data_IF_444751356379
#
_entry.id   IF_444751356379
#
_cell.length_a   1.000
_cell.length_b   1.000
_cell.length_c   1.000
_cell.angle_alpha   90.00
_cell.angle_beta   90.00
_cell.angle_gamma   90.00
#
_symmetry.space_group_name_H-M   'P 1'
#
loop_
_entity.id
_entity.type
_entity.pdbx_description
1 polymer ?
#
# COMPACT_ATOMS: atom_id res chain seq x y z
N UNK A 1 63.71 29.90 12.53
CA UNK A 1 61.87 29.37 12.24
C UNK A 1 61.88 27.85 12.75
N UNK A 2 60.65 27.85 13.58
CA UNK A 2 61.02 26.55 14.00
C UNK A 2 59.18 26.33 14.02
N UNK A 3 59.51 25.22 13.40
CA UNK A 3 57.85 24.53 12.51
C UNK A 3 57.21 23.83 13.37
N UNK A 4 55.93 24.52 13.76
CA UNK A 4 55.00 23.50 14.33
C UNK A 4 54.66 21.73 14.34
N UNK A 5 54.85 21.30 15.44
CA UNK A 5 54.03 20.05 14.92
C UNK A 5 52.53 20.26 16.07
N UNK A 6 51.51 19.94 15.08
CA UNK A 6 50.20 19.86 16.00
C UNK A 6 50.16 18.15 16.08
N UNK A 7 49.36 17.69 16.84
CA UNK A 7 49.11 16.43 17.07
C UNK A 7 47.43 16.19 17.02
N UNK A 8 47.30 15.76 16.32
CA UNK A 8 45.63 15.44 16.09
C UNK A 8 45.42 14.22 16.38
N UNK A 9 44.31 14.27 18.30
CA UNK A 9 43.74 13.18 18.75
C UNK A 9 42.34 12.74 18.11
N UNK A 10 42.79 11.34 17.47
CA UNK A 10 41.39 10.86 16.81
C UNK A 10 40.52 10.03 17.49
N UNK A 11 39.31 11.15 18.21
CA UNK A 11 38.35 10.98 18.44
C UNK A 11 37.49 9.90 17.46
N UNK A 12 37.44 8.44 17.81
CA UNK A 12 36.79 7.61 17.37
C UNK A 12 34.96 7.72 17.90
N UNK A 13 34.66 9.15 17.21
CA UNK A 13 33.07 9.63 17.08
C UNK A 13 32.68 7.81 16.62
N UNK A 14 31.99 6.97 17.56
CA UNK A 14 31.35 6.09 17.28
C UNK A 14 29.60 6.85 16.43
N UNK A 15 29.96 7.16 15.26
CA UNK A 15 28.64 7.91 14.73
C UNK A 15 27.72 6.73 14.78
N UNK A 16 26.45 6.07 15.30
CA UNK A 16 25.22 5.46 14.96
C UNK A 16 25.09 5.69 13.68
N UNK A 17 25.12 4.37 12.78
CA UNK A 17 25.00 4.56 11.50
C UNK A 17 23.15 5.21 11.24
N UNK A 18 23.15 6.36 11.31
CA UNK A 18 21.55 6.99 10.84
C UNK A 18 21.21 5.30 9.82
N UNK A 19 19.98 4.58 9.60
CA UNK A 19 19.74 3.85 8.95
C UNK A 19 18.77 5.00 8.03
N UNK A 20 19.30 5.12 6.92
CA UNK A 20 19.38 6.58 6.41
C UNK A 20 19.65 6.21 4.48
N UNK A 21 18.46 5.97 3.71
CA UNK A 21 18.67 5.55 2.49
C UNK A 21 17.99 4.08 1.74
N UNK A 22 16.85 3.47 2.48
CA UNK A 22 16.29 2.72 1.86
C UNK A 22 15.39 3.25 0.84
N UNK A 23 15.39 3.26 -0.61
CA UNK A 23 15.09 3.64 -1.89
C UNK A 23 13.68 3.33 -1.43
N UNK A 24 12.13 3.97 -1.03
CA UNK A 24 11.03 4.04 -1.37
C UNK A 24 10.25 2.97 -2.31
N UNK A 25 9.73 1.99 -2.15
CA UNK A 25 9.32 1.22 -3.33
C UNK A 25 8.09 1.15 -3.38
N UNK A 26 7.57 1.80 -4.71
CA UNK A 26 5.83 1.85 -5.24
C UNK A 26 5.42 0.78 -5.62
N UNK A 27 4.59 -0.13 -5.11
CA UNK A 27 4.01 -1.04 -6.00
C UNK A 27 2.60 -0.63 -6.80
N UNK A 28 1.92 -1.02 -7.79
CA UNK A 28 0.79 -0.33 -8.45
C UNK A 28 0.15 -1.73 -9.28
N UNK A 29 -1.38 -1.35 -9.30
CA UNK A 29 -2.01 -2.62 -9.57
C UNK A 29 -3.55 -1.74 -10.39
N UNK A 30 -3.40 -2.15 -12.09
CA UNK A 30 -4.55 -1.90 -12.65
C UNK A 30 -5.59 -2.99 -13.00
N UNK A 31 -6.48 -3.19 -12.92
CA UNK A 31 -7.36 -3.87 -12.49
C UNK A 31 -8.90 -3.87 -12.85
N UNK A 32 -9.24 -4.89 -13.77
CA UNK A 32 -10.72 -5.19 -14.83
C UNK A 32 -11.11 -6.38 -14.14
N UNK A 33 -11.90 -5.98 -13.54
CA UNK A 33 -12.61 -7.44 -12.93
C UNK A 33 -13.35 -8.35 -13.95
N UNK A 34 -13.93 -9.49 -14.15
CA UNK A 34 -14.62 -10.68 -14.73
C UNK A 34 -15.64 -9.62 -15.61
N UNK A 35 -16.53 -8.89 -14.48
CA UNK A 35 -17.93 -8.22 -15.27
C UNK A 35 -17.71 -6.82 -16.08
N UNK A 36 -16.18 -6.21 -16.21
CA UNK A 36 -16.26 -5.16 -16.62
C UNK A 36 -15.67 -3.60 -15.90
N UNK A 37 -16.05 -3.59 -14.61
CA UNK A 37 -15.26 -2.65 -13.44
C UNK A 37 -14.01 -2.41 -13.45
N UNK A 38 -13.43 -1.87 -13.05
CA UNK A 38 -11.99 -1.25 -13.08
C UNK A 38 -11.48 -0.77 -11.40
N UNK A 39 -10.25 -0.89 -11.28
CA UNK A 39 -9.63 -0.31 -10.33
C UNK A 39 -8.41 0.02 -10.50
N UNK A 40 -7.62 0.92 -10.21
CA UNK A 40 -6.29 1.39 -9.95
C UNK A 40 -5.57 1.40 -8.44
N UNK A 41 -4.19 1.24 -8.09
CA UNK A 41 -4.06 1.14 -6.83
C UNK A 41 -2.71 1.56 -7.10
N UNK A 42 -2.01 2.33 -5.95
CA UNK A 42 -0.81 2.49 -5.89
C UNK A 42 -0.46 2.34 -4.34
N UNK A 43 0.52 1.77 -3.82
CA UNK A 43 1.21 1.71 -2.22
C UNK A 43 2.24 2.19 -2.71
N UNK A 44 3.22 3.16 -1.74
CA UNK A 44 4.66 3.61 -1.78
C UNK A 44 5.10 3.02 -0.45
N UNK A 45 5.71 1.66 -0.35
CA UNK A 45 6.67 1.09 0.70
C UNK A 45 7.36 1.86 1.44
N UNK A 46 7.65 2.11 2.45
CA UNK A 46 8.45 2.83 3.24
C UNK A 46 9.73 1.73 4.10
N UNK A 47 9.13 1.08 4.41
CA UNK A 47 9.83 0.10 5.29
C UNK A 47 9.36 -1.21 5.85
N UNK A 48 9.56 -2.42 6.30
CA UNK A 48 9.04 -3.06 6.84
C UNK A 48 7.99 -3.44 7.43
N UNK A 49 7.55 -1.89 7.99
CA UNK A 49 6.11 -2.02 8.84
C UNK A 49 5.62 -1.22 8.56
N UNK A 50 5.79 -0.43 7.11
CA UNK A 50 5.07 1.04 6.68
C UNK A 50 4.74 1.01 5.53
N UNK A 51 3.59 1.08 4.99
CA UNK A 51 3.80 1.94 3.83
C UNK A 51 2.63 3.39 3.90
N UNK A 52 2.62 4.20 2.80
CA UNK A 52 2.51 5.56 2.55
C UNK A 52 1.96 6.22 1.70
N UNK A 53 1.01 7.24 1.38
CA UNK A 53 0.74 7.85 0.18
C UNK A 53 0.27 6.94 -0.85
N UNK A 54 -0.03 6.17 -0.39
CA UNK A 54 -1.36 5.24 -1.44
C UNK A 54 -2.76 5.89 -2.03
N UNK A 55 -3.04 5.19 -3.12
CA UNK A 55 -3.82 5.95 -4.08
C UNK A 55 -4.83 4.81 -4.21
N UNK A 56 -5.84 5.25 -4.77
CA UNK A 56 -7.22 3.79 -4.89
C UNK A 56 -8.21 4.43 -5.63
N UNK A 57 -8.05 4.63 -6.84
CA UNK A 57 -9.42 4.83 -8.39
C UNK A 57 -10.19 3.84 -8.09
N UNK A 58 -11.45 4.05 -7.92
CA UNK A 58 -12.69 3.07 -8.14
C UNK A 58 -13.68 3.54 -9.52
N UNK A 59 -13.76 3.04 -10.51
CA UNK A 59 -14.59 2.92 -11.98
C UNK A 59 -15.35 2.19 -11.58
N UNK A 60 -16.69 2.31 -11.80
CA UNK A 60 -17.95 2.08 -12.28
C UNK A 60 -18.09 2.26 -13.84
N UNK A 61 -17.92 1.13 -14.76
CA UNK A 61 -17.97 0.85 -16.02
C UNK A 61 -18.72 0.43 -17.00
N UNK A 62 -19.85 -0.19 -15.74
CA UNK A 62 -20.54 -0.69 -16.57
C UNK A 62 -21.95 -0.46 -16.46
N UNK A 63 -22.51 0.67 -15.60
CA UNK A 63 -23.80 0.88 -15.25
C UNK A 63 -24.54 0.86 -15.67
N UNK A 64 -24.45 -0.42 -14.29
CA UNK A 64 -25.82 -1.43 -14.60
C UNK A 64 -26.66 -1.43 -12.55
N UNK A 65 -26.58 0.09 -12.18
CA UNK A 65 -26.76 0.09 -11.17
C UNK A 65 -26.66 -0.25 -9.85
N UNK A 66 -25.21 -0.72 -9.81
CA UNK A 66 -25.26 -1.70 -8.56
C UNK A 66 -23.90 -0.86 -8.31
N UNK A 67 -23.76 -1.25 -6.91
CA UNK A 67 -22.90 -0.07 -6.25
C UNK A 67 -21.77 -1.04 -6.23
N UNK A 68 -20.49 0.12 -6.85
CA UNK A 68 -19.20 -0.73 -7.03
C UNK A 68 -18.23 0.04 -5.83
N UNK A 69 -17.62 -0.89 -4.84
CA UNK A 69 -16.51 -0.33 -3.95
C UNK A 69 -15.18 -1.29 -3.97
N UNK A 70 -14.08 -0.96 -3.23
CA UNK A 70 -13.23 -1.85 -3.38
C UNK A 70 -12.82 -1.70 -1.64
N UNK A 71 -12.31 -2.74 -1.22
CA UNK A 71 -12.07 -3.27 0.00
C UNK A 71 -10.20 -3.48 0.04
N UNK A 72 -9.26 -2.99 0.94
CA UNK A 72 -8.00 -2.97 1.04
C UNK A 72 -8.14 -3.87 2.15
N UNK A 73 -7.27 -4.89 2.23
CA UNK A 73 -6.62 -6.16 3.29
C UNK A 73 -5.14 -6.13 3.83
N UNK A 74 -4.70 -5.22 4.66
CA UNK A 74 -2.94 -5.74 5.01
C UNK A 74 -3.11 -6.79 6.04
N UNK A 75 -2.14 -7.66 5.42
CA UNK A 75 -1.29 -8.51 6.64
C UNK A 75 -0.46 -8.40 7.26
N UNK A 76 -0.64 -8.59 8.68
CA UNK A 76 0.69 -8.29 9.57
C UNK A 76 1.90 -9.37 9.32
N UNK A 77 2.60 -8.70 10.49
CA UNK A 77 3.35 -10.10 10.85
C UNK A 77 3.65 -10.69 11.92
N UNK A 78 2.45 -10.24 12.69
CA UNK A 78 1.72 -11.27 13.63
C UNK A 78 1.23 -12.11 12.95
N UNK A 79 0.35 -12.27 12.10
CA UNK A 79 -0.95 -12.82 10.93
C UNK A 79 -2.31 -11.91 11.28
N UNK A 80 -2.24 -11.37 11.73
CA UNK A 80 -3.70 -10.56 12.12
C UNK A 80 -4.20 -9.48 10.59
N UNK A 81 -5.15 -9.54 10.36
CA UNK A 81 -5.44 -8.45 9.11
C UNK A 81 -6.27 -7.63 9.47
N UNK A 82 -6.16 -6.38 9.25
CA UNK A 82 -6.38 -5.07 9.02
C UNK A 82 -7.09 -4.52 7.74
N UNK A 83 -8.65 -4.73 7.38
CA UNK A 83 -9.35 -4.45 6.75
C UNK A 83 -9.24 -2.65 7.28
N UNK A 84 -8.89 -1.92 5.94
CA UNK A 84 -9.59 -0.76 5.47
C UNK A 84 -11.46 -0.63 5.12
N UNK A 85 -11.93 0.56 5.73
CA UNK A 85 -12.93 1.13 5.37
C UNK A 85 -13.31 0.81 3.77
N UNK A 86 -14.57 0.43 3.64
CA UNK A 86 -15.01 0.38 2.31
C UNK A 86 -14.66 1.32 1.08
N UNK A 87 -14.11 1.57 0.38
CA UNK A 87 -14.47 2.49 -0.40
C UNK A 87 -15.16 2.65 -1.57
N UNK A 88 -16.44 3.33 -1.67
CA UNK A 88 -17.33 3.26 -2.42
C UNK A 88 -16.93 4.30 -3.95
N UNK A 89 -17.37 4.05 -4.78
CA UNK A 89 -17.80 4.66 -6.05
C UNK A 89 -19.01 5.51 -5.54
N UNK A 90 -19.28 7.09 -5.11
CA UNK A 90 -20.22 7.70 -4.97
C UNK A 90 -20.84 8.23 -5.84
N UNK A 91 -20.09 8.91 -7.14
CA UNK A 91 -20.10 9.79 -8.25
C UNK A 91 -20.87 9.66 -9.65
N UNK A 92 -21.88 8.02 -9.80
CA UNK A 92 -22.34 7.20 -10.16
C UNK A 92 -21.97 6.76 -11.54
N UNK A 93 -22.53 6.07 -12.29
CA UNK A 93 -22.50 5.50 -13.43
C UNK A 93 -21.35 5.91 -14.70
N UNK A 94 -19.81 5.59 -14.82
CA UNK A 94 -19.47 5.79 -15.74
C UNK A 94 -18.13 6.86 -15.65
N UNK A 95 -18.15 7.07 -13.74
CA UNK A 95 -17.74 7.62 -12.98
C UNK A 95 -16.25 7.34 -12.32
N UNK A 96 -15.28 7.93 -11.87
CA UNK A 96 -14.29 7.18 -11.41
C UNK A 96 -14.31 7.96 -9.87
N UNK A 97 -14.40 7.37 -9.19
CA UNK A 97 -13.82 7.98 -7.23
C UNK A 97 -12.28 7.44 -6.96
N UNK A 98 -11.82 8.57 -6.80
CA UNK A 98 -10.49 8.96 -6.42
C UNK A 98 -10.32 8.58 -5.02
N UNK A 99 -9.23 8.31 -4.12
CA UNK A 99 -9.05 8.19 -2.96
C UNK A 99 -7.57 8.18 -2.44
N UNK A 100 -7.03 8.80 -1.84
CA UNK A 100 -5.45 9.39 -1.40
C UNK A 100 -5.14 8.99 0.31
N UNK A 101 -3.82 9.15 0.11
CA UNK A 101 -3.84 9.14 1.82
C UNK A 101 -3.40 7.75 2.43
N UNK A 102 -3.83 6.79 1.45
CA UNK A 102 -4.36 5.22 1.80
C UNK A 102 -2.68 4.84 2.47
N UNK A 103 -2.56 4.46 4.18
CA UNK A 103 -1.28 4.24 4.76
C UNK A 103 -1.94 3.46 6.06
N UNK A 104 -0.68 2.63 5.95
CA UNK A 104 -1.03 1.53 7.23
C UNK A 104 0.74 1.80 7.93
N UNK A 105 0.74 0.97 9.18
CA UNK A 105 1.95 0.95 9.91
C UNK A 105 1.27 -0.32 10.86
N UNK A 106 2.43 -1.07 10.66
CA UNK A 106 2.30 -2.28 12.10
C UNK A 106 3.72 -2.60 12.83
N UNK A 107 3.70 -2.10 13.94
CA UNK A 107 5.18 -2.95 14.89
C UNK A 107 5.66 -4.08 14.48
N UNK A 108 4.78 -4.83 14.11
CA UNK A 108 4.89 -6.57 13.68
C UNK A 108 5.06 -6.78 11.99
N UNK A 109 5.36 -5.53 11.27
CA UNK A 109 5.69 -5.84 10.32
C UNK A 109 4.98 -5.93 9.26
N UNK A 110 4.54 -5.02 7.98
CA UNK A 110 3.88 -5.51 7.07
C UNK A 110 3.96 -6.65 5.61
N UNK A 111 3.32 -8.21 5.90
CA UNK A 111 3.87 -8.60 4.80
C UNK A 111 3.17 -8.59 3.30
N UNK A 112 2.18 -8.22 3.09
CA UNK A 112 1.23 -7.80 1.71
C UNK A 112 -0.11 -7.01 2.28
N UNK A 113 -0.12 -5.99 0.81
CA UNK A 113 -2.00 -5.71 1.10
C UNK A 113 -2.41 -6.29 -0.07
N UNK A 114 -3.68 -6.51 -0.02
CA UNK A 114 -4.44 -6.99 -1.05
C UNK A 114 -5.74 -5.99 -1.28
N UNK A 115 -6.47 -5.90 -2.63
CA UNK A 115 -7.17 -5.47 -2.80
C UNK A 115 -8.45 -6.14 -3.57
N UNK A 116 -9.67 -6.03 -2.92
CA UNK A 116 -10.97 -6.43 -3.56
C UNK A 116 -11.70 -5.60 -4.07
N UNK A 117 -12.15 -6.08 -5.71
CA UNK A 117 -13.38 -5.04 -6.10
C UNK A 117 -14.18 -5.62 -5.78
N UNK A 118 -15.71 -5.55 -5.17
CA UNK A 118 -16.93 -5.66 -5.18
C UNK A 118 -17.44 -4.74 -5.60
N UNK A 119 -18.87 -5.68 -6.09
CA UNK A 119 -20.17 -4.86 -6.44
C UNK A 119 -21.32 -5.63 -5.59
N UNK A 120 -22.13 -4.75 -5.48
CA UNK A 120 -23.23 -4.80 -4.16
C UNK A 120 -24.58 -4.78 -5.12
N UNK A 121 -25.21 -5.23 -5.14
CA UNK A 121 -26.72 -6.10 -5.50
C UNK A 121 -27.45 -6.09 -3.99
N UNK A 122 -29.03 -5.10 -4.29
CA UNK A 122 -29.49 -5.03 -3.18
C UNK A 122 -30.50 -6.57 -3.32
N UNK A 123 -30.21 -7.01 -2.40
CA UNK A 123 -31.12 -8.31 -1.49
C UNK A 123 -30.58 -9.68 -2.07
N UNK A 124 -29.09 -9.59 -2.35
CA UNK A 124 -28.49 -10.74 -2.80
C UNK A 124 -26.47 -10.44 -2.30
N UNK A 125 -26.11 -11.45 -2.06
CA UNK A 125 -24.50 -11.47 -1.65
C UNK A 125 -23.61 -10.68 -2.97
N UNK A 126 -23.09 -9.82 -2.17
CA UNK A 126 -21.80 -8.98 -2.91
C UNK A 126 -21.20 -10.04 -3.97
N UNK A 127 -20.84 -9.62 -4.72
CA UNK A 127 -20.08 -10.46 -5.95
C UNK A 127 -18.68 -9.52 -5.99
N UNK A 128 -17.52 -10.30 -5.04
CA UNK A 128 -16.15 -9.72 -5.21
C UNK A 128 -15.10 -10.69 -6.13
N UNK A 129 -13.69 -9.63 -6.32
CA UNK A 129 -12.94 -10.89 -6.95
C UNK A 129 -11.50 -9.73 -6.37
N UNK A 130 -10.93 -10.59 -6.18
CA UNK A 130 -9.33 -10.32 -5.30
C UNK A 130 -8.43 -10.66 -6.69
N UNK A 131 -8.16 -9.53 -6.57
CA UNK A 131 -6.85 -9.40 -7.95
C UNK A 131 -5.47 -8.72 -8.33
N UNK A 132 -5.68 -7.89 -6.90
CA UNK A 132 -4.28 -7.32 -6.31
C UNK A 132 -3.55 -7.74 -5.17
N UNK A 133 -2.49 -8.51 -5.45
CA UNK A 133 -1.63 -8.54 -4.13
C UNK A 133 -0.22 -8.03 -4.48
N UNK A 134 0.31 -7.16 -3.62
CA UNK A 134 1.27 -6.56 -3.54
C UNK A 134 2.36 -7.41 -2.12
N UNK A 135 3.01 -7.86 -1.98
CA UNK A 135 3.87 -8.12 -0.91
C UNK A 135 5.13 -6.93 -0.67
N UNK A 136 5.12 -6.76 0.52
CA UNK A 136 6.38 -5.69 1.10
C UNK A 136 7.79 -6.25 0.97
N UNK A 137 8.42 -5.40 -0.12
CA UNK A 137 9.85 -5.83 -0.34
C UNK A 137 10.48 -5.42 0.53
N UNK A 138 10.47 -5.01 1.85
CA UNK A 138 11.53 -4.82 2.92
C UNK A 138 11.25 -5.68 4.01
N UNK A 139 10.34 -6.66 3.49
CA UNK A 139 10.12 -8.24 4.12
C UNK A 139 11.02 -9.21 4.24
N UNK A 140 11.79 -9.71 5.10
CA UNK A 140 12.73 -11.17 4.47
C UNK A 140 12.47 -12.46 4.58
N UNK A 141 10.67 -12.35 4.90
CA UNK A 141 10.24 -13.96 4.33
C UNK A 141 10.04 -13.76 3.18
N UNK A 142 10.14 -12.97 2.34
CA UNK A 142 9.30 -13.11 0.47
C UNK A 142 10.92 -12.56 -0.05
N UNK A 143 11.83 -12.77 0.08
CA UNK A 143 13.05 -12.16 -0.69
C UNK A 143 13.19 -13.69 -1.46
N UNK A 144 13.31 -13.67 -2.83
CA UNK A 144 13.27 -14.99 -3.52
C UNK A 144 14.63 -15.60 -3.62
#
# INVERSE_FOLDING_TARGET
MRRTGFTLAATTAFTLAAAGQGWATTTSGDITTSWGDRTRIEVTWVDRDSFRDGTLAVADRTCDERTVYATLTVRTGSGTTLASDDKHNTRGCGTTTDFRGIRATDPGGIKSVTMTLCRRTAGAPDQCETRYTAFNPYNPSFAF
#
